data_IF_067381343379
#
_entry.id   IF_067381343379
#
_cell.length_a   1.000
_cell.length_b   1.000
_cell.length_c   1.000
_cell.angle_alpha   90.00
_cell.angle_beta   90.00
_cell.angle_gamma   90.00
#
_symmetry.space_group_name_H-M   'P 1'
#
loop_
_entity.id
_entity.type
_entity.pdbx_description
1 polymer ?
#
# COMPACT_ATOMS: atom_id res chain seq x y z
N UNK A 1 61.14 -17.14 -72.68
CA UNK A 1 60.10 -18.81 -72.34
C UNK A 1 60.75 -19.53 -71.06
N UNK A 2 59.28 -19.83 -70.31
CA UNK A 2 59.40 -20.62 -69.14
C UNK A 2 60.22 -20.05 -67.81
N UNK A 3 59.28 -19.99 -66.84
CA UNK A 3 58.47 -21.10 -66.12
C UNK A 3 57.62 -20.66 -65.26
N UNK A 4 56.80 -21.03 -64.89
CA UNK A 4 55.52 -20.95 -63.89
C UNK A 4 56.08 -21.11 -62.54
N UNK A 5 55.72 -20.09 -61.10
CA UNK A 5 55.45 -20.80 -60.21
C UNK A 5 54.04 -20.08 -59.14
N UNK A 6 53.30 -20.70 -59.16
CA UNK A 6 51.95 -20.95 -58.65
C UNK A 6 52.25 -21.56 -57.10
N UNK A 7 51.66 -20.45 -56.10
CA UNK A 7 51.26 -21.17 -54.81
C UNK A 7 51.11 -19.62 -54.20
N UNK A 8 49.59 -19.46 -54.27
CA UNK A 8 48.58 -20.67 -53.67
C UNK A 8 48.33 -19.97 -52.25
N UNK A 9 47.45 -18.74 -52.47
CA UNK A 9 47.14 -18.13 -50.75
C UNK A 9 45.58 -18.44 -50.89
N UNK A 10 45.24 -19.66 -49.73
CA UNK A 10 43.60 -19.90 -49.04
C UNK A 10 43.35 -19.20 -48.41
N UNK A 11 42.48 -17.70 -48.24
CA UNK A 11 41.73 -17.04 -47.75
C UNK A 11 40.73 -17.68 -47.35
N UNK A 12 40.79 -18.19 -45.41
CA UNK A 12 40.07 -18.92 -45.29
C UNK A 12 38.95 -17.46 -44.43
N UNK A 13 37.44 -17.31 -44.89
CA UNK A 13 36.97 -16.47 -44.85
C UNK A 13 35.86 -16.87 -43.22
N UNK A 14 36.50 -16.45 -42.08
CA UNK A 14 35.98 -16.57 -40.23
C UNK A 14 34.49 -16.07 -40.85
N UNK A 15 33.78 -16.04 -41.15
CA UNK A 15 32.31 -15.52 -40.82
C UNK A 15 32.37 -15.26 -39.53
N UNK A 16 32.55 -14.49 -38.55
CA UNK A 16 32.40 -14.20 -37.09
C UNK A 16 30.77 -14.01 -37.27
N UNK A 17 29.86 -15.08 -36.83
CA UNK A 17 28.40 -14.39 -36.55
C UNK A 17 28.60 -13.82 -34.84
N UNK A 18 28.13 -12.52 -34.85
CA UNK A 18 28.27 -11.97 -34.03
C UNK A 18 26.85 -11.84 -33.40
N UNK A 19 26.35 -12.76 -32.55
CA UNK A 19 25.48 -12.59 -31.65
C UNK A 19 25.44 -11.42 -31.26
N UNK A 20 24.48 -10.34 -31.70
CA UNK A 20 24.36 -9.63 -31.16
C UNK A 20 22.81 -9.54 -29.60
N UNK A 21 23.26 -10.44 -28.75
CA UNK A 21 22.57 -10.23 -27.53
C UNK A 21 22.15 -8.72 -27.49
N UNK A 22 20.70 -8.24 -28.10
CA UNK A 22 19.98 -7.07 -27.79
C UNK A 22 19.96 -7.31 -26.41
N UNK A 23 19.82 -6.78 -25.52
CA UNK A 23 20.04 -6.95 -23.88
C UNK A 23 18.35 -5.59 -24.08
N UNK A 24 17.46 -6.74 -24.25
CA UNK A 24 16.27 -6.22 -23.59
C UNK A 24 16.24 -4.73 -22.85
N UNK A 25 16.35 -3.69 -22.93
CA UNK A 25 16.15 -2.50 -21.39
C UNK A 25 15.04 -3.41 -20.83
N UNK A 26 15.32 -3.78 -19.65
CA UNK A 26 14.53 -4.53 -18.61
C UNK A 26 13.26 -2.69 -18.63
N UNK A 27 12.12 -2.61 -18.65
CA UNK A 27 11.39 -1.82 -18.31
C UNK A 27 11.04 -1.46 -16.42
N UNK A 28 11.63 -0.21 -16.55
CA UNK A 28 11.44 0.21 -14.77
C UNK A 28 10.08 1.13 -14.54
N UNK A 29 9.31 0.38 -13.30
CA UNK A 29 7.76 0.60 -13.16
C UNK A 29 8.20 1.38 -11.71
N UNK A 30 7.88 2.75 -11.77
CA UNK A 30 7.87 3.31 -10.22
C UNK A 30 6.16 3.62 -10.04
N UNK A 31 6.45 2.53 -8.22
CA UNK A 31 5.06 2.66 -7.61
C UNK A 31 5.31 3.22 -6.40
N UNK A 32 4.42 4.06 -6.54
CA UNK A 32 4.25 4.90 -5.01
C UNK A 32 3.61 4.53 -3.73
N UNK A 33 4.28 4.38 -2.55
CA UNK A 33 3.48 4.09 -1.29
C UNK A 33 3.57 5.24 -0.14
N UNK A 34 2.91 4.71 1.07
CA UNK A 34 3.02 5.61 2.20
C UNK A 34 3.62 4.59 3.30
N UNK A 35 4.95 5.02 3.34
CA UNK A 35 5.60 4.46 4.07
C UNK A 35 5.20 4.25 5.81
N UNK A 36 5.23 3.26 6.37
CA UNK A 36 4.93 3.49 8.30
C UNK A 36 3.05 2.73 8.08
N UNK A 37 2.22 2.78 6.69
CA UNK A 37 1.14 2.15 6.72
C UNK A 37 1.64 0.61 6.36
N UNK A 38 0.82 -0.07 7.38
CA UNK A 38 1.69 -1.71 7.31
C UNK A 38 0.54 -2.34 6.16
N UNK A 39 -0.75 -2.08 5.53
CA UNK A 39 -1.00 -2.30 4.31
C UNK A 39 -0.82 -1.80 2.90
N UNK A 40 0.23 -0.87 3.34
CA UNK A 40 0.52 0.09 1.97
C UNK A 40 1.50 -0.51 1.60
N UNK A 41 2.52 -0.88 2.82
CA UNK A 41 3.95 -1.44 2.02
C UNK A 41 3.62 -3.20 2.25
N UNK A 42 3.23 -3.57 3.08
CA UNK A 42 2.43 -4.91 2.80
C UNK A 42 2.10 -5.27 0.98
N UNK A 43 1.39 -4.57 0.40
CA UNK A 43 0.33 -4.90 -0.55
C UNK A 43 1.40 -4.20 -2.18
N UNK A 44 2.01 -2.74 -1.98
CA UNK A 44 2.95 -3.11 -2.96
C UNK A 44 4.21 -2.82 -2.82
N UNK A 45 5.01 -4.36 -1.94
CA UNK A 45 5.97 -5.06 -1.94
C UNK A 45 6.02 -6.45 -2.39
N UNK A 46 4.59 -7.24 -2.01
CA UNK A 46 4.26 -8.40 -2.57
C UNK A 46 3.87 -8.26 -4.27
N UNK A 47 3.15 -6.66 -4.53
CA UNK A 47 2.78 -6.83 -6.30
C UNK A 47 4.63 -6.29 -6.80
N UNK A 48 5.08 -5.90 -6.17
CA UNK A 48 6.60 -5.41 -6.79
C UNK A 48 7.47 -6.16 -7.20
N UNK A 49 7.29 -7.53 -5.93
CA UNK A 49 7.74 -9.20 -5.98
C UNK A 49 7.09 -9.75 -7.46
N UNK A 50 6.01 -9.77 -7.56
CA UNK A 50 5.04 -10.66 -8.35
C UNK A 50 5.70 -10.21 -9.45
N UNK A 51 5.87 -8.50 -10.09
CA UNK A 51 5.67 -7.77 -11.06
C UNK A 51 7.16 -8.15 -11.30
N UNK A 52 8.53 -7.97 -10.83
CA UNK A 52 9.37 -8.82 -10.92
C UNK A 52 10.10 -10.39 -11.36
N UNK A 53 9.40 -10.43 -10.71
CA UNK A 53 10.19 -12.48 -10.67
C UNK A 53 9.05 -12.59 -11.66
N UNK A 54 7.84 -12.16 -12.08
CA UNK A 54 6.69 -13.21 -12.88
C UNK A 54 5.78 -12.11 -14.00
N UNK A 55 6.73 -11.13 -14.36
CA UNK A 55 6.15 -10.21 -15.47
C UNK A 55 6.96 -9.68 -15.93
N UNK A 56 8.76 -9.78 -15.38
CA UNK A 56 9.73 -9.49 -16.22
C UNK A 56 10.15 -8.04 -15.91
N UNK A 57 9.34 -6.73 -15.54
CA UNK A 57 9.87 -5.60 -15.31
C UNK A 57 10.28 -5.34 -13.67
N UNK A 58 11.30 -4.37 -13.97
CA UNK A 58 11.89 -3.75 -12.77
C UNK A 58 11.26 -2.87 -12.04
N UNK A 59 11.12 -2.71 -10.92
CA UNK A 59 10.49 -1.92 -9.96
C UNK A 59 10.85 -0.91 -9.19
N UNK A 60 11.25 0.31 -8.97
CA UNK A 60 11.17 1.64 -8.00
C UNK A 60 9.89 1.23 -7.34
N UNK A 61 10.27 0.93 -5.96
CA UNK A 61 9.05 1.31 -4.95
C UNK A 61 9.65 3.10 -4.44
N UNK A 62 8.49 4.05 -3.73
CA UNK A 62 8.91 5.62 -3.88
C UNK A 62 7.95 5.51 -3.00
N UNK A 63 8.92 5.89 -1.35
CA UNK A 63 7.60 6.11 -0.05
C UNK A 63 7.10 7.69 -0.33
N UNK A 64 5.99 8.18 -0.57
CA UNK A 64 5.48 9.60 -0.69
C UNK A 64 4.09 9.50 0.34
N UNK A 65 4.22 10.91 0.78
CA UNK A 65 2.80 11.38 1.28
C UNK A 65 1.60 11.09 -0.04
N UNK A 66 0.76 10.84 0.93
CA UNK A 66 -0.28 10.49 0.34
C UNK A 66 -1.07 11.46 -1.14
N UNK A 67 -0.91 12.72 -0.67
CA UNK A 67 -0.91 13.92 -1.67
C UNK A 67 -0.14 13.87 -2.68
N UNK A 68 1.27 12.99 -2.67
CA UNK A 68 1.73 13.41 -3.34
C UNK A 68 1.79 12.01 -4.32
N UNK A 69 1.45 10.91 -3.79
CA UNK A 69 1.27 9.42 -4.29
C UNK A 69 0.19 9.64 -5.61
N UNK A 70 -0.81 10.30 -4.94
CA UNK A 70 -1.95 10.81 -5.66
C UNK A 70 -1.59 11.61 -7.30
N UNK A 71 -0.97 12.66 -6.48
CA UNK A 71 -0.63 13.69 -7.98
C UNK A 71 0.50 12.87 -8.76
N UNK A 72 1.53 12.14 -8.26
CA UNK A 72 2.22 11.14 -8.63
C UNK A 72 2.17 10.22 -9.97
N UNK A 73 0.47 9.89 -9.71
CA UNK A 73 -0.04 8.56 -10.66
C UNK A 73 -0.74 9.49 -11.26
N UNK A 74 -1.04 10.62 -10.85
CA UNK A 74 -2.12 11.34 -12.34
C UNK A 74 -1.53 12.38 -13.35
N UNK A 75 -0.22 12.81 -13.29
CA UNK A 75 0.90 13.25 -13.79
C UNK A 75 1.48 12.18 -14.41
N UNK A 76 1.39 10.93 -14.29
CA UNK A 76 2.62 10.23 -14.75
C UNK A 76 3.89 9.82 -14.35
N UNK A 77 4.08 10.61 -13.30
CA UNK A 77 5.65 10.60 -12.47
C UNK A 77 5.49 9.21 -11.89
N UNK A 78 4.40 8.35 -11.02
CA UNK A 78 4.33 7.18 -10.94
C UNK A 78 3.51 6.35 -11.50
N UNK A 79 3.94 5.05 -12.25
CA UNK A 79 3.32 4.30 -12.90
C UNK A 79 1.94 3.84 -12.37
N UNK A 80 2.20 3.29 -10.65
CA UNK A 80 0.66 2.95 -10.10
C UNK A 80 0.97 3.23 -8.35
N UNK A 81 -0.10 3.09 -8.35
CA UNK A 81 -0.32 3.38 -6.16
C UNK A 81 -1.37 1.96 -6.11
N UNK A 82 -1.33 1.07 -4.65
CA UNK A 82 -2.06 0.11 -4.39
C UNK A 82 -2.93 0.28 -2.79
N UNK A 83 -2.44 2.10 -2.77
CA UNK A 83 -3.13 1.71 -1.58
C UNK A 83 -4.46 3.46 -1.36
N UNK A 84 -5.05 3.26 -2.82
CA UNK A 84 -6.42 4.19 -3.18
C UNK A 84 -7.87 3.78 -2.16
N UNK A 85 -7.69 4.33 -1.20
CA UNK A 85 -8.81 4.08 0.10
C UNK A 85 -9.98 4.77 -0.61
N UNK A 86 -11.11 4.12 -0.89
CA UNK A 86 -12.27 4.75 -1.74
C UNK A 86 -13.60 4.06 -1.33
N UNK A 87 -14.67 5.08 -1.44
CA UNK A 87 -14.87 6.81 -1.50
C UNK A 87 -14.92 7.17 -0.41
N UNK A 88 -14.41 6.52 0.92
CA UNK A 88 -14.26 7.86 2.14
C UNK A 88 -13.14 8.41 2.48
N UNK A 89 -12.15 7.30 2.50
CA UNK A 89 -10.93 8.04 3.03
C UNK A 89 -10.24 8.98 1.99
N UNK A 90 -10.14 8.29 0.79
CA UNK A 90 -9.31 9.53 -0.35
C UNK A 90 -10.56 9.72 -1.12
N UNK A 91 -11.61 10.10 -0.65
CA UNK A 91 -12.66 10.86 -1.73
C UNK A 91 -12.53 11.92 -2.49
N UNK A 92 -11.69 12.70 -1.67
CA UNK A 92 -11.24 14.25 -1.76
C UNK A 92 -10.39 14.32 -3.07
N UNK A 93 -9.38 13.14 -3.08
CA UNK A 93 -8.37 12.91 -3.68
C UNK A 93 -8.50 12.33 -5.14
N UNK A 94 -9.64 11.44 -4.97
CA UNK A 94 -10.45 10.39 -5.93
C UNK A 94 -11.00 11.68 -6.84
N UNK A 95 -11.88 12.67 -6.63
CA UNK A 95 -12.76 13.39 -7.25
C UNK A 95 -11.84 14.96 -7.81
N UNK A 96 -10.40 14.95 -7.47
CA UNK A 96 -9.56 15.83 -8.06
C UNK A 96 -8.94 14.89 -9.01
N UNK A 97 -8.58 13.80 -8.91
CA UNK A 97 -7.85 13.02 -9.78
C UNK A 97 -8.53 12.09 -10.93
N UNK A 98 -9.63 11.44 -10.59
CA UNK A 98 -9.95 10.22 -10.85
C UNK A 98 -9.91 10.00 -13.09
N UNK A 99 -10.14 11.74 -13.41
CA UNK A 99 -9.97 11.59 -14.65
C UNK A 99 -8.90 11.74 -15.41
N UNK A 100 -7.77 11.72 -14.65
CA UNK A 100 -6.25 12.03 -15.02
C UNK A 100 -5.61 10.33 -14.71
N UNK A 101 -6.35 9.18 -13.88
CA UNK A 101 -5.96 7.76 -13.48
C UNK A 101 -6.97 6.54 -13.92
N UNK A 102 -6.19 5.67 -14.10
CA UNK A 102 -7.46 4.39 -14.41
C UNK A 102 -7.31 3.86 -13.17
N UNK A 103 -9.03 3.62 -12.65
CA UNK A 103 -9.09 2.74 -12.06
C UNK A 103 -8.85 0.86 -12.00
N UNK A 104 -7.94 0.50 -11.66
CA UNK A 104 -8.06 -1.49 -11.88
C UNK A 104 -8.62 -2.14 -10.81
N UNK A 105 -9.38 -1.58 -9.86
CA UNK A 105 -10.07 -2.39 -9.19
C UNK A 105 -9.64 -2.61 -7.13
N UNK A 106 -10.70 -3.05 -6.83
CA UNK A 106 -10.19 -3.25 -5.10
C UNK A 106 -9.45 -4.10 -5.46
N UNK A 107 -8.37 -4.09 -4.50
CA UNK A 107 -7.46 -5.46 -3.94
C UNK A 107 -8.16 -5.64 -2.71
N UNK A 108 -8.75 -5.08 -1.63
CA UNK A 108 -9.25 -4.97 -0.51
C UNK A 108 -10.74 -4.70 -0.46
N UNK A 109 -11.43 -5.60 -0.38
CA UNK A 109 -13.05 -5.38 0.17
C UNK A 109 -13.78 -4.52 1.30
N UNK A 110 -13.08 -5.08 2.14
CA UNK A 110 -13.75 -5.07 3.49
C UNK A 110 -12.89 -3.83 4.48
N UNK A 111 -12.36 -2.94 4.13
CA UNK A 111 -11.61 -1.92 4.01
C UNK A 111 -12.44 -1.24 5.31
N UNK A 112 -12.06 -0.34 6.37
CA UNK A 112 -13.01 0.26 7.52
C UNK A 112 -12.09 1.33 7.98
N UNK A 113 -11.86 2.62 8.10
CA UNK A 113 -11.40 3.76 8.96
C UNK A 113 -11.93 3.84 10.11
N UNK A 114 -11.56 4.36 11.52
CA UNK A 114 -12.11 4.78 12.64
C UNK A 114 -11.46 4.86 13.98
N UNK A 115 -11.82 5.85 14.83
CA UNK A 115 -11.78 5.74 15.86
C UNK A 115 -11.30 4.48 16.78
N UNK A 116 -9.80 3.76 17.39
CA UNK A 116 -9.79 2.32 17.77
C UNK A 116 -9.68 2.51 19.44
N UNK A 117 -10.10 1.50 20.06
CA UNK A 117 -9.67 1.31 21.37
C UNK A 117 -9.27 -0.05 21.96
N UNK A 118 -8.38 0.12 23.01
CA UNK A 118 -8.14 -1.32 23.42
C UNK A 118 -9.76 -2.38 23.96
N UNK A 119 -10.25 -3.21 23.72
CA UNK A 119 -11.67 -3.77 24.60
C UNK A 119 -11.48 -3.65 26.10
N UNK A 120 -10.89 -3.49 26.83
CA UNK A 120 -10.52 -2.83 27.72
C UNK A 120 -11.23 -1.56 28.43
N UNK A 121 -11.06 -0.49 27.31
CA UNK A 121 -11.78 0.55 27.53
C UNK A 121 -12.99 0.69 27.72
N UNK A 122 -13.67 1.41 28.65
CA UNK A 122 -15.12 1.76 28.65
C UNK A 122 -15.73 2.32 27.60
N UNK A 123 -15.46 3.72 26.92
CA UNK A 123 -16.42 4.04 26.24
C UNK A 123 -16.58 3.59 24.85
N UNK A 124 -17.87 3.17 24.35
CA UNK A 124 -18.55 2.54 23.43
C UNK A 124 -18.57 3.39 21.58
N UNK A 125 -18.96 4.53 22.17
CA UNK A 125 -19.39 5.27 20.89
C UNK A 125 -18.31 6.69 20.98
N UNK A 126 -18.09 6.96 20.18
CA UNK A 126 -17.36 8.40 20.02
C UNK A 126 -18.10 9.72 20.90
N UNK A 127 -18.72 9.78 21.54
CA UNK A 127 -19.94 10.68 22.04
C UNK A 127 -19.42 10.28 23.79
N UNK A 128 -19.04 9.12 23.56
CA UNK A 128 -18.01 9.06 25.00
C UNK A 128 -17.12 9.58 25.54
N UNK A 129 -16.23 9.83 24.64
CA UNK A 129 -15.29 10.45 24.67
C UNK A 129 -15.45 11.79 25.18
N UNK A 130 -16.48 12.76 25.19
CA UNK A 130 -16.64 14.08 25.15
C UNK A 130 -16.42 14.03 27.44
N UNK A 131 -16.78 12.61 28.03
CA UNK A 131 -17.22 12.35 29.37
C UNK A 131 -16.16 11.42 30.11
N UNK A 132 -15.42 11.24 29.08
CA UNK A 132 -14.43 10.55 29.68
C UNK A 132 -13.03 10.73 29.75
N UNK A 133 -12.68 11.82 30.71
CA UNK A 133 -11.36 12.25 31.55
C UNK A 133 -9.99 11.13 30.95
N UNK A 134 -10.37 9.69 31.04
CA UNK A 134 -9.05 9.28 31.10
C UNK A 134 -8.59 9.20 29.97
N UNK A 135 -9.01 9.65 28.63
CA UNK A 135 -8.46 10.11 27.38
C UNK A 135 -7.50 11.60 27.35
N UNK A 136 -7.50 11.97 28.38
CA UNK A 136 -6.87 13.69 28.40
C UNK A 136 -7.13 14.18 27.45
N UNK A 137 -8.53 14.32 26.85
CA UNK A 137 -8.89 15.01 25.64
C UNK A 137 -7.74 14.76 24.19
N UNK A 138 -7.03 13.19 24.43
CA UNK A 138 -6.25 13.19 23.01
C UNK A 138 -6.59 12.21 22.16
N UNK A 139 -6.93 12.68 21.15
CA UNK A 139 -6.73 11.33 19.86
C UNK A 139 -5.21 11.05 19.70
N UNK A 140 -4.76 9.77 19.46
CA UNK A 140 -3.29 9.58 18.82
C UNK A 140 -3.69 9.29 17.38
N UNK A 141 -2.91 10.36 16.54
CA UNK A 141 -3.46 10.13 14.83
C UNK A 141 -1.90 9.73 14.53
N UNK A 142 -1.63 9.47 13.26
CA UNK A 142 -0.79 9.06 12.23
C UNK A 142 -0.25 9.96 11.26
N UNK A 143 0.18 9.84 10.21
CA UNK A 143 0.75 11.46 9.28
C UNK A 143 -0.54 12.01 8.89
N UNK A 144 0.14 13.57 9.27
CA UNK A 144 -1.13 14.43 8.80
C UNK A 144 -1.16 14.46 7.37
N UNK A 145 -2.63 14.89 7.27
CA UNK A 145 -2.89 14.68 5.84
C UNK A 145 -3.48 13.52 5.17
N UNK A 146 -3.26 12.57 6.48
CA UNK A 146 -3.72 11.47 5.87
C UNK A 146 -5.18 11.42 5.98
N UNK A 147 -6.20 10.38 5.07
CA UNK A 147 -7.51 10.23 4.87
C UNK A 147 -8.30 10.36 6.14
N UNK A 148 -7.53 9.13 7.00
CA UNK A 148 -8.42 9.05 8.27
C UNK A 148 -8.12 10.50 9.73
N UNK A 149 -7.02 10.88 8.90
CA UNK A 149 -7.04 12.27 9.86
C UNK A 149 -7.74 13.64 9.56
N UNK A 150 -8.26 13.67 8.16
CA UNK A 150 -8.79 14.47 8.26
C UNK A 150 -10.19 14.22 8.58
N UNK A 151 -10.54 12.75 8.17
CA UNK A 151 -11.91 12.12 8.69
C UNK A 151 -12.24 12.74 10.49
N UNK A 152 -10.93 12.48 10.84
CA UNK A 152 -10.58 12.64 12.66
C UNK A 152 -11.24 13.91 13.19
N UNK A 153 -10.46 15.17 12.44
CA UNK A 153 -11.22 16.40 12.32
C UNK A 153 -12.55 16.85 11.76
N UNK A 154 -12.82 15.95 10.97
CA UNK A 154 -13.83 16.04 11.34
C UNK A 154 -14.65 15.69 12.14
N UNK A 155 -15.13 14.37 12.48
CA UNK A 155 -15.42 13.47 13.78
C UNK A 155 -15.21 14.37 15.04
N UNK A 156 -14.21 15.24 15.28
CA UNK A 156 -13.97 16.12 16.42
C UNK A 156 -14.70 17.18 16.73
N UNK A 157 -14.71 17.77 15.58
CA UNK A 157 -16.15 19.14 15.09
C UNK A 157 -17.64 18.33 15.21
N UNK A 158 -17.72 16.87 14.21
CA UNK A 158 -19.05 16.77 14.10
C UNK A 158 -19.73 16.54 15.60
N UNK A 159 -18.91 15.43 16.42
CA UNK A 159 -19.47 15.14 17.86
C UNK A 159 -19.27 16.30 18.81
N UNK A 160 -18.86 17.30 18.56
CA UNK A 160 -18.90 18.86 19.75
C UNK A 160 -17.94 18.34 20.74
N UNK A 161 -16.50 17.24 20.17
CA UNK A 161 -15.08 16.80 21.22
C UNK A 161 -14.63 18.07 21.37
N UNK A 162 -15.00 19.02 22.29
CA UNK A 162 -14.32 20.72 22.62
C UNK A 162 -13.05 20.37 23.39
N UNK A 163 -11.99 20.72 23.00
CA UNK A 163 -10.63 20.87 23.73
C UNK A 163 -9.81 19.69 23.35
N UNK A 164 -9.89 18.24 22.72
CA UNK A 164 -9.79 17.26 21.87
C UNK A 164 -8.80 17.55 21.11
N UNK A 165 -7.69 17.26 21.21
CA UNK A 165 -6.56 17.64 20.41
C UNK A 165 -5.85 15.91 19.60
N UNK A 166 -6.10 15.94 17.95
CA UNK A 166 -5.54 15.06 17.04
C UNK A 166 -4.00 15.17 17.53
N UNK A 167 -3.37 14.23 17.80
CA UNK A 167 -1.99 14.68 17.78
C UNK A 167 -0.96 13.45 16.44
N UNK A 168 -1.12 14.65 15.43
CA UNK A 168 0.10 14.11 14.38
C UNK A 168 1.01 13.20 14.68
N UNK A 169 1.33 12.17 14.19
CA UNK A 169 2.30 11.46 14.37
C UNK A 169 2.96 10.98 13.16
N UNK A 170 3.34 9.33 13.45
CA UNK A 170 3.13 8.48 12.24
C UNK A 170 2.59 7.28 12.57
N UNK A 171 2.53 6.12 11.70
CA UNK A 171 1.65 4.76 11.29
C UNK A 171 2.76 3.98 12.85
N UNK A 172 4.06 3.92 12.91
CA UNK A 172 4.96 3.70 13.95
C UNK A 172 4.62 4.43 15.36
N UNK A 173 4.61 5.66 15.36
CA UNK A 173 4.51 6.51 16.49
C UNK A 173 2.82 5.99 17.10
N UNK A 174 1.99 5.75 16.44
CA UNK A 174 0.89 5.60 17.21
C UNK A 174 0.91 4.50 17.65
N UNK A 175 1.38 3.30 16.66
CA UNK A 175 1.69 1.94 17.14
C UNK A 175 2.44 1.52 18.63
N UNK A 176 3.47 2.61 19.27
CA UNK A 176 4.62 2.84 19.88
C UNK A 176 3.19 3.21 20.89
N UNK A 177 2.29 4.29 20.68
CA UNK A 177 1.60 4.76 21.80
C UNK A 177 0.61 3.57 22.68
N UNK A 178 -0.04 3.16 21.26
CA UNK A 178 -0.64 1.73 21.53
C UNK A 178 -0.63 0.99 22.75
N UNK A 179 0.73 0.63 21.76
CA UNK A 179 1.41 -0.45 22.80
C UNK A 179 1.98 -0.25 24.09
N UNK A 180 2.03 0.84 25.08
CA UNK A 180 2.03 1.61 26.07
C UNK A 180 1.12 1.54 26.76
N UNK A 181 -0.11 1.80 25.74
CA UNK A 181 -1.50 2.25 26.31
C UNK A 181 -1.94 0.25 27.14
N UNK A 182 -1.96 -0.53 26.13
CA UNK A 182 -1.54 -1.86 26.30
C UNK A 182 -1.11 -2.76 27.33
N UNK A 183 0.38 -2.00 27.63
CA UNK A 183 1.05 -2.53 28.82
C UNK A 183 0.59 -2.05 29.97
N UNK A 184 -0.35 -0.63 29.82
CA UNK A 184 -0.25 -0.08 31.21
C UNK A 184 -1.92 -0.24 31.59
N UNK A 185 -2.54 -0.75 30.99
CA UNK A 185 -4.03 -1.07 30.74
C UNK A 185 -4.77 0.57 31.09
N UNK A 186 -4.26 1.60 30.31
CA UNK A 186 -4.49 2.99 30.28
C UNK A 186 -5.22 3.28 28.61
N UNK A 187 -6.48 3.72 28.99
CA UNK A 187 -7.41 4.54 28.06
C UNK A 187 -6.90 5.02 27.08
N UNK A 188 -6.79 4.78 25.93
CA UNK A 188 -6.34 5.51 25.15
C UNK A 188 -7.10 5.10 23.43
N UNK A 189 -7.45 6.20 22.81
CA UNK A 189 -7.90 6.52 20.97
C UNK A 189 -7.28 7.02 20.04
N UNK A 190 -6.89 5.69 19.22
CA UNK A 190 -6.13 5.92 18.06
C UNK A 190 -7.14 6.15 16.89
N UNK A 191 -6.67 7.03 15.80
CA UNK A 191 -6.78 6.99 14.41
C UNK A 191 -6.53 5.21 13.90
N UNK A 192 -7.30 4.38 13.52
CA UNK A 192 -6.79 3.07 12.82
C UNK A 192 -7.71 2.48 11.88
N UNK A 193 -6.83 1.39 11.11
CA UNK A 193 -7.72 0.96 10.01
C UNK A 193 -7.68 -0.77 9.77
N UNK A 194 -8.44 -1.53 8.85
CA UNK A 194 -8.86 -2.70 8.56
C UNK A 194 -8.80 -2.69 7.16
N UNK A 195 -7.59 -3.40 6.68
CA UNK A 195 -6.42 -4.73 7.31
C UNK A 195 -5.69 -3.68 8.63
N UNK A 196 -5.36 -4.44 9.48
CA UNK A 196 -3.95 -3.78 9.85
C UNK A 196 -3.72 -5.03 10.86
N UNK A 197 -2.27 -5.48 11.40
CA UNK A 197 -1.79 -7.08 12.25
C UNK A 197 -2.36 -6.28 13.37
N UNK A 198 -2.43 -5.56 14.16
CA UNK A 198 -2.96 -4.65 15.32
C UNK A 198 -3.91 -5.64 15.93
N UNK A 199 -4.55 -6.04 15.05
CA UNK A 199 -5.86 -6.33 15.45
C UNK A 199 -5.69 -8.07 15.99
N UNK A 200 -4.67 -8.45 14.86
CA UNK A 200 -4.48 -10.34 15.58
C UNK A 200 -3.43 -10.19 17.05
N UNK A 201 -2.68 -9.12 17.03
CA UNK A 201 -1.53 -8.96 18.32
C UNK A 201 -2.70 -8.17 19.57
N UNK A 202 -3.29 -7.67 19.42
CA UNK A 202 -4.21 -6.82 20.49
C UNK A 202 -5.87 -7.15 20.89
N UNK A 203 -6.80 -7.00 21.22
CA UNK A 203 -8.25 -6.89 21.65
C UNK A 203 -8.24 -5.52 21.33
N UNK A 204 -8.77 -5.45 20.28
CA UNK A 204 -9.44 -3.83 19.51
C UNK A 204 -10.51 -4.02 19.21
N UNK A 205 -11.24 -2.60 19.14
CA UNK A 205 -12.54 -2.65 18.70
C UNK A 205 -12.39 -1.01 18.19
N UNK A 206 -13.16 -0.87 17.21
CA UNK A 206 -13.88 0.13 17.39
C UNK A 206 -15.12 0.91 17.74
N UNK A 207 -14.28 2.25 18.01
CA UNK A 207 -16.16 3.38 18.96
C UNK A 207 -16.62 3.44 17.79
N UNK A 208 -18.10 3.20 18.75
CA UNK A 208 -19.49 3.37 17.60
C UNK A 208 -19.45 4.50 17.11
N UNK A 209 -19.74 4.92 15.35
CA UNK A 209 -20.28 6.21 15.04
C UNK A 209 -21.19 6.45 14.41
N UNK A 210 -22.12 6.74 15.50
CA UNK A 210 -23.69 6.95 14.83
C UNK A 210 -23.88 7.88 13.93
N UNK A 211 -23.37 9.03 13.86
CA UNK A 211 -22.75 10.74 12.85
C UNK A 211 -22.21 9.80 11.27
N UNK A 212 -21.64 8.72 11.78
CA UNK A 212 -21.10 7.85 9.90
C UNK A 212 -20.18 8.83 9.28
N UNK A 213 -19.20 9.57 10.39
CA UNK A 213 -17.82 10.44 9.58
C UNK A 213 -17.09 9.31 9.02
N UNK A 214 -16.67 8.05 9.33
CA UNK A 214 -15.77 7.39 9.60
C UNK A 214 -16.39 6.85 8.18
N UNK A 215 -17.58 6.57 7.66
CA UNK A 215 -18.84 5.87 6.78
C UNK A 215 -18.45 4.38 6.99
N UNK A 216 -19.19 3.67 5.81
CA UNK A 216 -19.24 2.38 6.22
C UNK A 216 -17.89 1.81 5.56
N UNK A 217 -17.92 0.04 5.53
CA UNK A 217 -16.92 -0.69 5.01
C UNK A 217 -16.78 -0.28 3.91
N UNK A 218 -15.50 0.23 2.79
CA UNK A 218 -15.03 0.95 1.70
C UNK A 218 -13.88 -0.25 1.19
N UNK A 219 -13.09 0.31 -0.15
CA UNK A 219 -12.42 -0.88 -0.62
C UNK A 219 -10.73 0.05 -0.62
N UNK A 220 -9.92 -0.64 -0.80
CA UNK A 220 -8.54 -0.51 -1.55
C UNK A 220 -8.34 -0.65 -2.78
N UNK A 221 -7.81 0.08 -3.71
CA UNK A 221 -8.20 -0.29 -4.62
C UNK A 221 -6.37 0.23 -5.27
N UNK A 222 -6.15 -0.67 -6.54
CA UNK A 222 -5.23 -0.70 -7.60
C UNK A 222 -5.30 0.48 -8.49
N UNK A 223 -4.58 1.98 -8.44
CA UNK A 223 -4.50 2.45 -9.48
C UNK A 223 -3.23 3.12 -9.91
N UNK A 224 -3.37 3.37 -11.49
CA UNK A 224 -2.35 3.27 -12.46
C UNK A 224 -2.33 4.49 -13.41
N UNK A 225 -1.35 5.08 -13.64
CA UNK A 225 -1.33 6.05 -14.68
C UNK A 225 -2.15 5.94 -16.03
N UNK A 226 -2.27 6.63 -16.35
CA UNK A 226 -3.16 6.54 -18.03
C UNK A 226 -2.20 5.77 -18.94
N UNK A 227 -0.85 5.77 -18.36
CA UNK A 227 0.19 5.31 -19.73
C UNK A 227 0.70 4.12 -19.31
N UNK A 228 0.21 3.25 -18.08
CA UNK A 228 0.33 2.14 -17.77
C UNK A 228 0.52 0.80 -18.71
N UNK A 229 -1.15 0.92 -19.36
CA UNK A 229 -1.60 0.18 -20.02
C UNK A 229 -0.69 -0.09 -21.56
N UNK A 230 -0.24 1.38 -21.75
CA UNK A 230 0.64 1.23 -23.20
C UNK A 230 2.16 1.01 -22.62
N UNK A 231 2.53 0.90 -21.47
CA UNK A 231 3.97 1.29 -21.18
C UNK A 231 3.70 -0.57 -20.93
N UNK A 232 3.10 -1.31 -20.01
CA UNK A 232 3.40 -2.26 -19.28
C UNK A 232 2.05 -3.19 -19.35
N UNK A 233 1.53 -3.39 -20.55
CA UNK A 233 0.39 -4.13 -20.85
C UNK A 233 -0.09 -5.36 -19.73
N UNK A 234 1.25 -6.22 -19.72
CA UNK A 234 0.43 -7.61 -18.64
C UNK A 234 0.42 -7.05 -17.04
N UNK A 235 1.41 -5.71 -16.92
CA UNK A 235 1.16 -5.18 -15.23
C UNK A 235 -0.28 -4.66 -15.41
N UNK A 236 -0.63 -3.92 -16.22
CA UNK A 236 -2.51 -3.16 -15.96
C UNK A 236 -3.21 -4.53 -15.98
N UNK A 237 -2.92 -5.59 -16.60
CA UNK A 237 -3.69 -6.80 -16.56
C UNK A 237 -3.83 -7.73 -15.37
N UNK A 238 -2.43 -7.75 -14.54
CA UNK A 238 -2.16 -8.19 -13.32
C UNK A 238 -2.83 -7.31 -11.82
N UNK A 239 -2.43 -5.87 -12.05
CA UNK A 239 -3.77 -5.16 -11.75
C UNK A 239 -4.62 -5.40 -11.28
N UNK A 240 -5.80 -5.67 -12.39
CA UNK A 240 -6.95 -6.05 -12.68
C UNK A 240 -7.34 -7.07 -11.64
N UNK A 241 -6.32 -8.52 -11.77
CA UNK A 241 -6.87 -9.26 -11.23
C UNK A 241 -6.30 -9.62 -9.56
N UNK A 242 -5.29 -8.63 -9.26
CA UNK A 242 -4.68 -8.63 -7.84
C UNK A 242 -5.75 -8.24 -7.00
N UNK A 243 -6.36 -9.03 -6.48
CA UNK A 243 -6.73 -8.97 -4.63
C UNK A 243 -6.83 -10.13 -4.41
N UNK A 244 -6.55 -9.35 -2.46
CA UNK A 244 -6.21 -10.41 -1.31
C UNK A 244 -7.33 -10.83 -1.19
N UNK A 245 -7.66 -12.20 -0.80
CA UNK A 245 -8.83 -13.05 -0.53
C UNK A 245 -9.39 -12.30 0.93
N UNK A 246 -8.52 -12.36 2.12
CA UNK A 246 -8.90 -11.82 3.46
C UNK A 246 -7.96 -11.50 3.82
N UNK A 247 -8.50 -10.25 4.97
CA UNK A 247 -7.54 -9.70 5.73
C UNK A 247 -6.24 -10.87 6.57
N UNK A 248 -6.27 -11.68 6.54
CA UNK A 248 -5.25 -12.90 7.21
C UNK A 248 -4.06 -12.96 6.50
N UNK A 249 -4.39 -13.16 4.99
CA UNK A 249 -3.55 -13.24 3.80
C UNK A 249 -2.61 -12.34 4.04
N UNK A 250 -3.02 -10.46 3.79
CA UNK A 250 -2.41 -9.56 4.04
C UNK A 250 -1.95 -9.18 5.51
N UNK A 251 -2.22 -10.08 6.07
CA UNK A 251 -2.24 -10.16 8.09
C UNK A 251 -0.47 -10.81 7.92
N UNK A 252 -0.59 -12.14 6.73
CA UNK A 252 0.75 -12.42 6.89
C UNK A 252 1.90 -12.11 6.85
N UNK A 253 2.13 -11.22 5.66
CA UNK A 253 2.81 -10.08 5.07
C UNK A 253 3.30 -8.95 6.40
N UNK A 254 1.78 -8.51 6.63
CA UNK A 254 2.22 -7.14 7.49
C UNK A 254 2.68 -7.55 8.87
N UNK A 255 2.66 -8.93 9.43
CA UNK A 255 3.15 -9.37 10.81
C UNK A 255 4.24 -9.91 10.65
N UNK A 256 4.89 -10.17 9.18
CA UNK A 256 6.37 -10.93 9.14
C UNK A 256 7.17 -9.71 9.33
N UNK A 257 6.82 -7.94 8.56
CA UNK A 257 7.72 -6.79 8.34
C UNK A 257 7.39 -6.75 10.42
N UNK A 258 6.20 -6.58 10.74
CA UNK A 258 6.57 -6.21 12.76
C UNK A 258 6.98 -7.21 13.28
N UNK A 259 7.37 -7.80 12.78
CA UNK A 259 8.10 -9.18 13.58
C UNK A 259 9.61 -8.87 13.40
N UNK A 260 10.02 -7.84 12.24
CA UNK A 260 11.04 -7.82 12.02
C UNK A 260 11.98 -8.38 10.49
N UNK A 261 11.55 -8.85 9.93
CA UNK A 261 11.60 -8.63 8.39
C UNK A 261 11.43 -7.58 7.49
N UNK A 262 12.35 -7.34 6.56
CA UNK A 262 12.55 -6.44 5.30
C UNK A 262 11.16 -6.43 4.88
N UNK A 263 10.62 -5.28 4.81
CA UNK A 263 9.28 -5.76 3.38
C UNK A 263 9.73 -6.75 2.28
N UNK A 264 10.87 -6.07 1.24
CA UNK A 264 11.03 -7.24 0.35
C UNK A 264 11.32 -8.41 0.84
N UNK A 265 11.57 -8.80 2.06
CA UNK A 265 11.76 -10.22 2.67
C UNK A 265 10.77 -10.88 2.49
N UNK A 266 10.02 -10.15 3.74
CA UNK A 266 8.70 -10.81 3.81
C UNK A 266 8.05 -11.14 2.63
N UNK A 267 7.94 -10.23 1.37
CA UNK A 267 7.23 -9.89 0.17
C UNK A 267 7.63 -11.45 -0.62
N UNK A 268 8.91 -11.44 -0.84
CA UNK A 268 9.44 -12.63 -1.41
C UNK A 268 9.54 -14.00 -0.57
N UNK A 269 9.25 -14.12 0.32
CA UNK A 269 8.85 -15.49 1.16
C UNK A 269 7.24 -15.92 0.73
N UNK A 270 6.53 -14.71 1.06
CA UNK A 270 4.90 -14.74 0.81
C UNK A 270 5.26 -15.05 -0.16
N UNK A 271 5.35 -14.53 -1.43
CA UNK A 271 5.22 -15.15 -3.16
C UNK A 271 5.80 -16.53 -3.33
N UNK A 272 6.44 -16.81 -2.66
CA UNK A 272 7.54 -18.19 -3.02
C UNK A 272 5.79 -19.24 -2.33
N UNK A 273 5.63 -18.58 -0.93
CA UNK A 273 4.79 -19.79 0.09
C UNK A 273 3.53 -19.73 -0.74
N UNK A 274 3.12 -18.78 -1.99
CA UNK A 274 1.73 -19.18 -1.72
C UNK A 274 1.82 -18.94 -3.72
N UNK A 275 2.38 -19.81 -4.16
CA UNK A 275 2.43 -19.47 -6.32
C UNK A 275 0.96 -20.06 -6.40
N UNK A 276 0.07 -20.39 -6.05
CA UNK A 276 -1.52 -21.05 -6.31
C UNK A 276 -2.04 -19.14 -6.67
N UNK A 277 -1.72 -18.68 -5.47
CA UNK A 277 -2.33 -16.98 -5.29
C UNK A 277 -2.10 -16.17 -6.68
N UNK A 278 -0.43 -16.48 -6.24
CA UNK A 278 0.33 -15.25 -7.66
C UNK A 278 -0.26 -15.81 -9.08
N UNK A 279 -0.07 -17.02 -9.43
CA UNK A 279 -0.74 -17.72 -10.73
C UNK A 279 -2.43 -16.76 -11.15
N UNK A 280 -3.29 -17.25 -9.80
CA UNK A 280 -4.63 -16.59 -10.04
C UNK A 280 -4.65 -14.71 -10.38
N UNK A 281 -3.58 -14.25 -10.38
CA UNK A 281 -3.38 -12.96 -10.53
C UNK A 281 -2.98 -12.63 -11.64
N UNK A 282 -2.00 -13.64 -12.41
CA UNK A 282 -1.29 -13.14 -13.85
C UNK A 282 -1.90 -14.23 -14.73
N UNK A 283 -3.09 -15.00 -14.52
CA UNK A 283 -3.85 -15.40 -15.76
C UNK A 283 -4.30 -14.09 -16.61
#
# INVERSE_FOLDING_TARGET
MKMRRLLGASAALVLAIGSTFANAETKTLSIGYVDGWSDSVATTHVAAEVIKQKLGYDVKLQAVATGIMWQGVATGKLDAMLSAWLPVTHGDYWTKNKDQVVDYGPNFKDAKIGLIVPEYVKAKTIDDLKTDDTFKKRIVGIDAGSGVMLKTEQAIKDYDLTGYQLKASSGAGMIAELTRAEKKNESIAVTGWVPHWMFAKWKLRFLDDPKGVYGAAETVNNIGSKDLATKAPEVAKFLKNFQWASKDEIGEVMLAIQDGAKPDAAAKAWVAKHPERVADWIK
#
